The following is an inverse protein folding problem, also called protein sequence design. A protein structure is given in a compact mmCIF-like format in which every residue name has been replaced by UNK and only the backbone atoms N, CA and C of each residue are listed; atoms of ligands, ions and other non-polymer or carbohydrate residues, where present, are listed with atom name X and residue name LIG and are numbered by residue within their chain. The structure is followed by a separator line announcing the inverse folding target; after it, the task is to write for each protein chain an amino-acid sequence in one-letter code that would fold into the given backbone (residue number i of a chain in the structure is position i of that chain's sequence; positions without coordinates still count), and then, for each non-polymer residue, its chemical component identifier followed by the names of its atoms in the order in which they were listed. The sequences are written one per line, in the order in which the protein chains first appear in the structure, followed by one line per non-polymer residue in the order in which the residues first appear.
data_IF_134611055189
#
_entry.id   IF_134611055189
#
_cell.length_a   1.000
_cell.length_b   1.000
_cell.length_c   1.000
_cell.angle_alpha   90.00
_cell.angle_beta   90.00
_cell.angle_gamma   90.00
#
_symmetry.space_group_name_H-M   'P 1'
#
loop_
_entity.id
_entity.type
_entity.pdbx_description
1 polymer ?
#
# COMPACT_ATOMS: atom_id res chain seq x y z
N UNK A 1 -0.10 -31.19 -17.43
CA UNK A 1 0.85 -29.92 -17.57
C UNK A 1 -0.47 -28.84 -18.82
N UNK A 2 0.25 -27.71 -18.39
CA UNK A 2 -0.56 -26.51 -19.00
C UNK A 2 -0.30 -26.26 -20.87
N UNK A 3 -1.34 -26.37 -21.37
CA UNK A 3 -1.11 -25.50 -22.65
C UNK A 3 0.21 -25.13 -23.06
N UNK A 4 0.43 -25.23 -24.15
CA UNK A 4 1.46 -23.66 -24.25
C UNK A 4 0.78 -22.57 -24.58
N UNK A 5 0.00 -22.92 -25.20
CA UNK A 5 -1.23 -21.53 -25.65
C UNK A 5 -2.01 -20.65 -24.37
N UNK A 6 -2.08 -21.59 -23.21
CA UNK A 6 -2.48 -21.03 -21.77
C UNK A 6 -1.58 -20.67 -20.35
N UNK A 7 -0.26 -20.36 -21.31
CA UNK A 7 0.70 -20.21 -20.22
C UNK A 7 0.63 -18.08 -20.08
N UNK A 8 0.70 -17.69 -19.18
CA UNK A 8 0.89 -16.69 -18.78
C UNK A 8 1.64 -15.71 -19.61
N UNK A 9 2.02 -14.80 -20.03
CA UNK A 9 2.63 -13.43 -20.73
C UNK A 9 2.98 -12.90 -19.53
N UNK A 10 4.36 -12.48 -19.83
CA UNK A 10 4.98 -11.20 -18.87
C UNK A 10 5.57 -10.35 -19.81
N UNK A 11 5.74 -8.55 -18.85
CA UNK A 11 6.55 -8.21 -19.58
C UNK A 11 6.94 -7.96 -17.88
N UNK A 12 8.54 -7.85 -18.02
CA UNK A 12 9.40 -7.51 -16.93
C UNK A 12 9.83 -6.07 -16.85
N UNK A 13 9.10 -5.23 -15.81
CA UNK A 13 10.12 -3.71 -15.82
C UNK A 13 10.58 -3.97 -14.54
N UNK A 14 11.76 -2.27 -14.89
CA UNK A 14 12.51 -2.27 -13.05
C UNK A 14 11.97 -0.72 -12.94
N UNK A 15 11.80 -0.12 -11.94
CA UNK A 15 10.88 1.50 -11.75
C UNK A 15 12.27 1.71 -10.62
N UNK A 16 12.88 2.97 -10.78
CA UNK A 16 13.64 3.61 -9.30
C UNK A 16 13.00 4.65 -9.08
N UNK A 17 13.36 4.52 -7.45
CA UNK A 17 12.88 5.34 -6.50
C UNK A 17 13.80 6.64 -6.63
N UNK A 18 12.89 7.92 -6.41
CA UNK A 18 13.73 8.92 -6.32
C UNK A 18 14.66 9.33 -4.70
N UNK A 19 14.35 8.89 -3.90
CA UNK A 19 15.03 8.41 -2.64
C UNK A 19 14.90 6.95 -2.25
N UNK A 20 15.28 6.76 -0.51
CA UNK A 20 15.00 5.54 0.10
C UNK A 20 13.37 5.68 0.36
N UNK A 21 13.46 4.27 0.72
CA UNK A 21 11.34 4.51 0.68
C UNK A 21 11.27 3.70 2.07
N UNK A 22 12.38 3.34 2.38
CA UNK A 22 12.28 2.49 4.01
C UNK A 22 13.21 2.15 4.65
N UNK A 23 13.45 2.24 6.36
CA UNK A 23 14.29 2.10 7.21
C UNK A 23 15.38 0.90 7.13
N UNK A 24 14.87 -0.07 6.18
CA UNK A 24 15.17 -1.20 5.91
C UNK A 24 16.54 -1.50 4.79
N UNK A 25 16.21 -0.73 3.76
CA UNK A 25 16.98 -0.80 2.86
C UNK A 25 17.32 0.40 1.99
N UNK A 26 18.58 0.33 1.51
CA UNK A 26 19.28 1.30 0.65
C UNK A 26 18.93 0.88 -0.55
N UNK A 27 18.07 -0.14 -1.58
CA UNK A 27 17.64 -0.34 -2.63
C UNK A 27 17.23 1.10 -3.23
N UNK A 28 16.93 1.39 -4.46
CA UNK A 28 16.64 2.04 -5.58
C UNK A 28 15.88 1.91 -6.78
N UNK A 29 16.29 0.42 -7.00
CA UNK A 29 15.86 -0.40 -8.29
C UNK A 29 14.89 -1.39 -8.02
N UNK A 30 13.81 -1.34 -8.46
CA UNK A 30 12.37 -2.74 -7.87
C UNK A 30 12.25 -3.20 -9.50
N UNK A 31 12.39 -4.60 -9.36
CA UNK A 31 12.26 -5.21 -10.48
C UNK A 31 10.64 -6.03 -10.20
N UNK A 32 10.04 -5.64 -10.95
CA UNK A 32 8.84 -6.61 -11.56
C UNK A 32 8.45 -7.12 -12.25
N UNK A 33 6.73 -7.51 -12.39
CA UNK A 33 6.53 -7.77 -13.59
C UNK A 33 4.73 -7.75 -13.82
N UNK A 34 4.35 -7.26 -15.08
CA UNK A 34 3.45 -7.20 -14.95
C UNK A 34 2.99 -9.03 -15.81
N UNK A 35 2.11 -9.10 -16.02
CA UNK A 35 1.21 -10.38 -15.96
C UNK A 35 0.18 -10.55 -16.85
N UNK A 36 -0.02 -11.18 -17.94
CA UNK A 36 -1.18 -11.52 -18.79
C UNK A 36 -1.83 -12.66 -18.72
N UNK A 37 -2.84 -13.12 -18.52
CA UNK A 37 -3.22 -14.29 -18.42
C UNK A 37 -4.88 -13.97 -18.73
N UNK A 38 -5.09 -15.17 -20.11
CA UNK A 38 -6.52 -14.92 -21.30
C UNK A 38 -6.54 -13.18 -21.35
N UNK A 39 -7.41 -12.68 -21.03
CA UNK A 39 -7.84 -11.46 -21.67
C UNK A 39 -7.32 -10.23 -20.78
N UNK A 40 -6.75 -10.65 -19.49
CA UNK A 40 -6.96 -9.80 -18.25
C UNK A 40 -4.94 -9.78 -18.03
N UNK A 41 -4.87 -8.61 -17.17
CA UNK A 41 -3.61 -8.14 -16.92
C UNK A 41 -3.33 -7.94 -15.36
N UNK A 42 -2.33 -8.14 -14.76
CA UNK A 42 -2.16 -8.30 -13.09
C UNK A 42 -0.56 -7.11 -12.91
N UNK A 43 -0.01 -7.28 -11.71
CA UNK A 43 1.35 -7.03 -10.84
C UNK A 43 1.53 -8.02 -10.69
N UNK A 44 3.14 -8.28 -10.40
CA UNK A 44 4.23 -8.80 -9.94
C UNK A 44 4.81 -7.87 -9.47
N UNK A 45 5.25 -7.29 -7.95
CA UNK A 45 5.97 -6.54 -7.39
C UNK A 45 6.72 -6.74 -6.08
N UNK A 46 7.50 -7.75 -5.77
CA UNK A 46 7.87 -8.38 -4.34
C UNK A 46 8.83 -7.58 -3.64
N UNK A 47 9.08 -7.16 -3.10
CA UNK A 47 9.54 -6.43 -1.70
C UNK A 47 10.25 -7.95 -0.69
N UNK A 48 11.45 -8.38 -1.26
CA UNK A 48 12.15 -9.16 -0.56
C UNK A 48 12.58 -9.00 0.72
N UNK A 49 13.02 -7.54 0.88
CA UNK A 49 13.80 -6.75 2.20
C UNK A 49 12.58 -7.07 3.00
N UNK A 50 11.33 -6.83 2.37
CA UNK A 50 10.25 -6.86 3.41
C UNK A 50 9.72 -8.48 3.75
N UNK A 51 10.25 -9.60 3.44
CA UNK A 51 9.90 -10.68 3.11
C UNK A 51 9.21 -11.83 2.46
N UNK A 52 9.11 -11.36 1.06
CA UNK A 52 8.70 -11.54 -0.14
C UNK A 52 9.76 -12.78 -0.44
N UNK A 53 9.56 -13.72 -1.80
CA UNK A 53 9.92 -14.28 -2.81
C UNK A 53 10.85 -13.44 -3.80
N UNK A 54 11.38 -13.62 -4.25
CA UNK A 54 12.04 -12.96 -5.14
C UNK A 54 11.61 -12.42 -6.34
N UNK A 55 11.36 -11.61 -7.22
CA UNK A 55 10.78 -11.84 -8.70
C UNK A 55 10.97 -13.11 -9.50
N UNK A 56 11.74 -14.04 -9.63
CA UNK A 56 12.20 -15.22 -10.41
C UNK A 56 11.52 -16.21 -9.56
N UNK A 57 11.24 -15.80 -8.14
CA UNK A 57 10.64 -17.15 -7.46
C UNK A 57 8.80 -17.23 -7.80
N UNK A 58 8.52 -15.71 -7.38
CA UNK A 58 7.23 -15.27 -7.82
C UNK A 58 7.11 -15.97 -9.31
N UNK A 59 7.85 -16.13 -10.63
CA UNK A 59 7.52 -16.58 -11.83
C UNK A 59 7.66 -17.69 -11.74
N UNK A 60 8.51 -18.59 -11.02
CA UNK A 60 8.33 -19.92 -10.95
C UNK A 60 7.09 -20.57 -10.35
N UNK A 61 6.91 -19.98 -9.26
CA UNK A 61 5.95 -20.18 -8.76
C UNK A 61 4.20 -19.67 -9.36
N UNK A 62 4.48 -18.75 -10.09
CA UNK A 62 3.04 -18.62 -11.23
C UNK A 62 2.79 -19.46 -12.33
N UNK A 63 4.07 -20.24 -12.37
CA UNK A 63 4.22 -21.09 -13.43
C UNK A 63 3.82 -22.48 -13.22
N UNK A 64 3.49 -22.97 -11.52
CA UNK A 64 3.19 -24.26 -11.08
C UNK A 64 1.95 -23.53 -9.69
N UNK A 65 2.47 -23.91 -8.57
CA UNK A 65 1.33 -24.42 -7.52
C UNK A 65 0.75 -23.34 -6.78
N UNK A 66 1.28 -21.93 -7.29
CA UNK A 66 0.76 -20.73 -6.80
C UNK A 66 0.69 -20.70 -5.64
N UNK A 67 1.67 -21.29 -4.94
CA UNK A 67 1.83 -20.67 -3.24
C UNK A 67 1.87 -19.58 -2.56
N UNK A 68 2.41 -18.41 -3.36
CA UNK A 68 2.83 -17.26 -2.88
C UNK A 68 1.54 -16.45 -2.79
N UNK A 69 1.29 -15.71 -1.71
CA UNK A 69 -0.06 -14.75 -1.59
C UNK A 69 0.40 -13.74 -2.86
N UNK A 70 1.28 -12.97 -3.35
CA UNK A 70 1.87 -11.90 -4.47
C UNK A 70 1.08 -12.44 -5.91
N UNK A 71 1.49 -13.80 -5.99
CA UNK A 71 1.12 -14.64 -7.09
C UNK A 71 -0.30 -14.52 -7.04
N UNK A 72 -1.05 -15.24 -6.05
CA UNK A 72 -2.70 -15.62 -5.95
C UNK A 72 -3.07 -13.88 -6.55
N UNK A 73 -2.31 -13.15 -5.46
CA UNK A 73 -3.11 -11.37 -5.82
C UNK A 73 -3.44 -11.12 -7.20
N UNK A 74 -1.95 -11.54 -7.84
CA UNK A 74 -1.67 -10.92 -8.98
C UNK A 74 -2.73 -11.73 -9.80
N UNK A 75 -2.73 -13.19 -10.18
CA UNK A 75 -3.86 -13.16 -11.21
C UNK A 75 -5.39 -13.09 -10.78
N UNK A 76 -5.54 -13.15 -9.25
CA UNK A 76 -7.50 -12.47 -8.96
C UNK A 76 -6.77 -10.71 -9.94
N UNK A 77 -6.06 -10.19 -9.53
CA UNK A 77 -6.25 -9.39 -10.48
C UNK A 77 -6.62 -9.65 -11.98
N UNK A 78 -5.84 -10.03 -12.28
CA UNK A 78 -5.93 -10.26 -13.85
C UNK A 78 -7.25 -11.19 -14.34
N UNK A 79 -8.01 -11.89 -13.55
CA UNK A 79 -9.26 -12.36 -13.57
C UNK A 79 -10.37 -11.28 -13.14
N UNK A 80 -10.31 -10.23 -12.03
CA UNK A 80 -11.14 -9.19 -12.38
C UNK A 80 -11.49 -8.27 -13.85
N UNK A 81 -9.79 -8.12 -13.55
CA UNK A 81 -9.82 -7.10 -14.98
C UNK A 81 -10.07 -7.67 -16.51
N UNK A 82 -9.74 -8.91 -16.52
CA UNK A 82 -10.18 -10.08 -17.78
C UNK A 82 -11.95 -9.66 -17.87
N UNK A 83 -12.31 -10.04 -16.95
CA UNK A 83 -14.08 -10.04 -17.05
C UNK A 83 -14.42 -8.36 -17.31
N UNK A 84 -14.11 -7.51 -16.87
CA UNK A 84 -14.07 -6.00 -17.05
C UNK A 84 -14.11 -5.69 -18.90
N UNK A 85 -12.26 -6.52 -18.79
CA UNK A 85 -12.20 -5.91 -20.64
C UNK A 85 -12.61 -6.83 -21.81
N UNK A 86 -13.53 -7.73 -21.07
CA UNK A 86 -14.40 -9.11 -21.77
C UNK A 86 -16.36 -8.15 -22.44
N UNK A 87 -16.64 -7.35 -21.60
CA UNK A 87 -17.60 -6.47 -22.06
C UNK A 87 -17.38 -4.79 -22.21
N UNK A 88 -15.65 -4.79 -22.52
CA UNK A 88 -15.76 -3.44 -22.76
C UNK A 88 -15.92 -2.56 -21.88
N UNK A 89 -15.66 -2.55 -20.44
CA UNK A 89 -16.03 -1.63 -19.63
C UNK A 89 -14.77 -1.52 -18.33
N UNK A 90 -15.04 -0.74 -17.50
CA UNK A 90 -13.96 0.11 -16.85
C UNK A 90 -14.32 -0.45 -15.24
N UNK A 91 -13.36 -1.06 -14.79
CA UNK A 91 -13.57 -0.99 -13.48
C UNK A 91 -13.77 -0.14 -12.04
N UNK A 92 -13.78 1.08 -12.87
CA UNK A 92 -13.82 1.99 -12.10
C UNK A 92 -15.27 2.75 -12.42
N UNK A 93 -16.26 2.30 -13.27
CA UNK A 93 -17.58 3.10 -13.55
C UNK A 93 -18.49 2.79 -12.36
N UNK A 94 -18.61 4.50 -12.33
CA UNK A 94 -19.57 4.05 -11.35
C UNK A 94 -19.23 4.00 -9.48
N UNK A 95 -17.68 3.98 -9.62
CA UNK A 95 -17.07 3.85 -8.73
C UNK A 95 -16.38 5.07 -7.66
N UNK A 96 -16.77 5.09 -6.80
CA UNK A 96 -15.90 6.57 -5.39
C UNK A 96 -14.73 5.91 -4.84
N UNK A 97 -13.65 6.30 -5.35
CA UNK A 97 -12.33 5.57 -4.64
C UNK A 97 -12.22 6.43 -3.49
N UNK A 98 -12.22 5.98 -2.26
CA UNK A 98 -11.54 6.52 -0.50
C UNK A 98 -10.71 7.73 -1.15
N UNK A 99 -10.30 8.57 -0.65
CA UNK A 99 -9.42 9.53 -0.58
C UNK A 99 -7.70 9.12 -0.01
N UNK A 100 -6.80 9.32 -0.68
CA UNK A 100 -5.46 8.69 -0.26
C UNK A 100 -4.56 9.67 0.70
N UNK A 101 -3.71 9.20 1.74
CA UNK A 101 -3.22 9.92 2.46
C UNK A 101 -1.64 10.18 1.27
N UNK A 102 -1.05 10.93 1.81
CA UNK A 102 0.47 11.63 1.18
C UNK A 102 1.43 10.25 1.64
N UNK A 103 2.04 9.45 1.52
CA UNK A 103 3.52 9.03 1.30
C UNK A 103 4.74 9.72 1.39
N UNK A 104 5.29 10.31 2.46
CA UNK A 104 6.29 10.92 2.37
C UNK A 104 7.85 10.06 2.70
N UNK A 105 8.40 9.87 2.68
CA UNK A 105 9.87 9.01 2.89
C UNK A 105 11.21 9.61 3.14
N UNK A 106 10.94 11.04 2.65
CA UNK A 106 12.51 11.84 3.64
C UNK A 106 11.28 12.67 3.78
N UNK A 107 10.77 12.97 5.26
CA UNK A 107 10.33 14.35 5.77
C UNK A 107 10.48 15.44 6.17
N UNK A 108 10.71 16.29 5.33
CA UNK A 108 11.36 17.88 5.27
C UNK A 108 10.39 18.75 5.44
N UNK A 109 9.81 19.89 6.10
CA UNK A 109 8.91 20.48 5.75
C UNK A 109 8.75 20.96 4.45
N UNK A 110 9.28 21.61 3.54
CA UNK A 110 9.00 21.64 2.14
C UNK A 110 8.50 20.09 1.61
N UNK A 111 8.71 19.24 1.92
CA UNK A 111 7.52 18.23 1.14
C UNK A 111 6.38 18.08 2.10
N UNK A 112 6.25 18.85 3.34
CA UNK A 112 4.69 18.20 3.91
C UNK A 112 4.44 19.40 3.18
N UNK A 113 4.82 20.45 3.03
CA UNK A 113 4.23 22.05 2.11
C UNK A 113 3.23 21.66 1.16
N UNK A 114 4.49 21.05 0.57
CA UNK A 114 4.08 20.06 -1.47
C UNK A 114 2.86 19.49 -0.91
N UNK A 115 2.53 18.38 -0.29
CA UNK A 115 1.52 17.82 0.31
C UNK A 115 0.41 18.48 0.70
N UNK A 116 0.27 19.43 1.55
CA UNK A 116 -0.50 20.29 1.84
C UNK A 116 -0.97 21.10 0.61
N UNK A 117 -0.42 21.20 0.15
CA UNK A 117 -0.45 22.11 -1.33
C UNK A 117 -1.10 21.54 -2.70
N UNK A 118 -1.04 20.36 -2.62
CA UNK A 118 -1.85 18.99 -3.37
C UNK A 118 -2.89 18.50 -2.96
N UNK A 119 -3.42 19.07 -1.52
CA UNK A 119 -4.63 19.03 -0.99
C UNK A 119 -4.91 17.66 0.23
N UNK A 120 -3.58 17.26 0.54
CA UNK A 120 -3.25 15.99 1.56
C UNK A 120 -3.79 16.66 3.23
N UNK A 121 -4.49 15.59 3.61
CA UNK A 121 -5.15 16.08 4.99
C UNK A 121 -4.38 14.94 5.81
N UNK A 122 -3.56 13.85 5.77
CA UNK A 122 -3.31 13.06 6.44
C UNK A 122 -1.83 12.60 5.67
N UNK A 123 -0.49 12.52 6.09
CA UNK A 123 0.39 12.29 5.95
C UNK A 123 0.94 11.10 6.54
N UNK A 124 1.66 9.86 5.66
CA UNK A 124 2.28 8.60 6.31
C UNK A 124 3.85 9.20 5.83
N UNK A 125 4.59 9.18 7.10
CA UNK A 125 5.76 9.29 7.01
C UNK A 125 6.66 7.91 7.69
N UNK A 126 8.17 7.25 7.69
CA UNK A 126 8.78 6.29 8.09
C UNK A 126 9.50 6.74 9.60
N UNK A 127 9.42 5.81 10.45
CA UNK A 127 10.15 6.45 11.91
C UNK A 127 11.14 5.20 11.97
N UNK A 128 11.70 5.22 13.35
CA UNK A 128 12.80 4.46 13.74
C UNK A 128 13.89 4.85 13.33
N UNK A 129 14.54 5.91 12.10
CA UNK A 129 15.86 5.77 12.11
C UNK A 129 16.58 6.80 13.41
N UNK A 130 16.11 7.45 13.74
CA UNK A 130 16.43 8.76 14.45
C UNK A 130 15.50 9.37 15.42
N UNK A 131 15.31 8.39 16.68
CA UNK A 131 13.60 8.74 16.77
C UNK A 131 13.87 10.35 17.60
N UNK A 132 15.10 10.95 18.37
CA UNK A 132 14.93 11.91 18.76
C UNK A 132 14.55 13.16 17.58
N UNK A 133 15.46 12.91 16.46
CA UNK A 133 15.48 14.06 15.44
C UNK A 133 13.52 13.37 14.85
N UNK A 134 12.98 12.48 14.66
CA UNK A 134 11.73 12.47 14.05
C UNK A 134 10.81 12.87 15.11
N UNK A 135 10.98 13.28 16.72
CA UNK A 135 9.84 13.61 17.59
C UNK A 135 10.48 15.17 17.28
N UNK A 136 11.35 15.70 17.16
CA UNK A 136 11.49 17.35 17.03
C UNK A 136 10.49 18.06 16.05
N UNK A 137 10.72 16.78 14.71
CA UNK A 137 10.62 17.57 13.17
C UNK A 137 8.68 17.01 13.30
N UNK A 138 8.76 16.08 14.32
CA UNK A 138 6.80 15.68 14.13
C UNK A 138 6.38 16.87 14.74
N UNK A 139 7.28 17.49 16.57
CA UNK A 139 6.62 18.75 16.93
C UNK A 139 6.59 19.89 16.04
N UNK A 140 7.61 20.35 15.06
CA UNK A 140 7.68 21.47 14.52
C UNK A 140 6.63 21.04 13.24
N UNK A 141 6.10 19.94 12.97
CA UNK A 141 5.30 19.99 11.75
C UNK A 141 3.88 19.96 12.29
N UNK A 142 3.73 19.55 13.61
CA UNK A 142 2.34 19.78 14.52
C UNK A 142 1.91 21.03 14.39
N UNK A 143 2.80 21.96 14.76
CA UNK A 143 2.70 23.52 14.76
C UNK A 143 2.62 24.44 13.59
N UNK A 144 3.44 24.04 12.81
CA UNK A 144 2.76 24.60 11.49
C UNK A 144 1.13 23.86 10.47
N UNK A 145 1.22 22.78 10.89
CA UNK A 145 -0.11 22.16 10.30
C UNK A 145 -0.48 21.32 11.50
N UNK A 146 -1.36 21.85 12.39
CA UNK A 146 -2.51 21.71 13.21
C UNK A 146 -3.44 20.54 13.04
N UNK A 147 -3.86 20.75 11.61
CA UNK A 147 -5.21 20.19 10.64
C UNK A 147 -5.01 18.68 10.24
N UNK A 148 -3.32 19.24 9.97
CA UNK A 148 -3.21 17.34 9.71
C UNK A 148 -3.21 16.10 10.69
N UNK A 149 -3.25 15.03 10.40
CA UNK A 149 -3.16 13.56 10.60
C UNK A 149 -1.90 12.85 10.56
N UNK A 150 -1.28 12.19 11.43
CA UNK A 150 -0.01 11.72 10.93
C UNK A 150 -0.05 10.59 11.24
N UNK A 151 0.42 9.85 10.05
CA UNK A 151 0.80 8.49 10.43
C UNK A 151 2.46 7.66 10.56
N UNK A 152 2.55 7.05 11.26
CA UNK A 152 4.35 6.75 11.50
C UNK A 152 4.31 5.42 11.46
N UNK A 153 5.18 4.84 10.36
CA UNK A 153 5.18 3.38 10.42
C UNK A 153 6.94 3.36 10.58
N UNK A 154 7.16 1.84 11.21
CA UNK A 154 7.93 1.53 11.98
C UNK A 154 8.83 0.72 11.56
N UNK A 155 7.79 -0.19 10.59
CA UNK A 155 8.51 -1.64 10.19
C UNK A 155 8.76 -2.67 10.93
N UNK A 156 8.33 -2.86 12.06
CA UNK A 156 9.13 -3.47 13.36
C UNK A 156 9.91 -3.12 13.99
N UNK A 157 10.72 -2.38 13.32
CA UNK A 157 12.25 -1.55 13.81
C UNK A 157 12.54 -0.97 14.89
N UNK A 158 11.16 -0.92 16.05
CA UNK A 158 11.86 -0.80 17.68
C UNK A 158 11.56 -1.77 18.08
N UNK A 159 12.01 -2.14 19.58
CA UNK A 159 11.58 -3.33 20.59
C UNK A 159 10.32 -2.50 21.49
N UNK A 160 9.25 -3.26 21.75
CA UNK A 160 8.22 -2.77 22.73
C UNK A 160 8.34 -1.52 23.63
N UNK A 161 10.15 -1.50 24.67
CA UNK A 161 10.59 -0.54 25.51
C UNK A 161 10.41 0.23 24.30
N UNK A 162 10.85 0.45 23.55
CA UNK A 162 11.68 1.68 22.86
C UNK A 162 10.19 2.52 21.70
N UNK A 163 9.45 1.46 21.42
CA UNK A 163 8.08 2.16 21.06
C UNK A 163 7.68 3.15 22.23
N UNK A 164 7.32 2.17 23.65
CA UNK A 164 6.66 2.77 24.73
C UNK A 164 7.25 4.96 24.85
N UNK A 165 8.89 4.23 24.61
CA UNK A 165 9.90 5.39 25.31
C UNK A 165 9.39 6.41 24.08
N UNK A 166 9.25 6.12 22.94
CA UNK A 166 8.98 7.19 21.81
C UNK A 166 7.57 7.96 21.87
N UNK A 167 6.63 6.81 22.20
CA UNK A 167 5.52 7.70 22.05
C UNK A 167 5.28 8.59 23.47
N UNK A 168 5.68 8.03 25.08
CA UNK A 168 5.73 8.56 25.94
C UNK A 168 6.20 9.85 25.79
N UNK A 169 7.56 10.03 25.09
CA UNK A 169 8.35 11.30 24.60
C UNK A 169 7.95 12.51 23.99
N UNK A 170 6.42 11.62 23.39
CA UNK A 170 6.06 12.94 22.02
C UNK A 170 4.52 13.59 23.30
N UNK A 171 4.96 15.18 22.92
CA UNK A 171 3.97 16.10 23.29
C UNK A 171 2.68 15.47 23.40
N UNK A 172 1.75 16.03 24.57
CA UNK A 172 -0.06 15.88 23.91
C UNK A 172 -0.46 15.68 22.76
N UNK A 173 -0.27 17.60 22.34
CA UNK A 173 -0.57 17.56 21.12
C UNK A 173 -0.26 16.96 19.70
N UNK A 174 1.27 16.70 19.75
CA UNK A 174 1.93 15.80 18.83
C UNK A 174 0.95 14.41 18.72
N UNK A 175 0.51 13.55 20.28
CA UNK A 175 0.33 12.40 20.31
C UNK A 175 -1.39 12.78 19.61
N UNK A 176 -2.10 13.97 19.86
CA UNK A 176 -3.19 14.02 19.50
C UNK A 176 -3.63 13.89 17.99
N UNK A 177 -2.60 14.48 17.30
CA UNK A 177 -2.64 14.72 15.87
C UNK A 177 -2.22 13.24 15.49
N UNK A 178 -1.27 12.27 15.73
CA UNK A 178 -1.43 11.12 15.36
C UNK A 178 -2.76 9.94 15.26
N UNK A 179 -2.69 10.16 13.78
CA UNK A 179 -4.07 9.30 13.29
C UNK A 179 -3.63 7.36 13.87
N UNK A 180 -2.57 7.06 13.36
CA UNK A 180 -2.11 5.81 14.07
C UNK A 180 -0.28 5.41 14.12
N UNK A 181 0.34 4.76 14.51
CA UNK A 181 1.51 3.95 14.68
C UNK A 181 1.27 2.97 13.98
N UNK A 182 1.89 2.07 12.78
CA UNK A 182 1.95 1.53 11.77
C UNK A 182 3.24 0.53 12.43
N UNK A 183 2.98 -0.69 12.59
CA UNK A 183 4.28 -1.79 13.08
C UNK A 183 4.80 -1.40 14.12
N UNK A 184 4.96 -0.45 15.10
CA UNK A 184 6.43 0.01 15.71
C UNK A 184 7.10 -1.15 16.65
N UNK A 185 6.53 -1.91 16.61
CA UNK A 185 7.70 -3.40 17.07
C UNK A 185 7.07 -4.97 16.42
N UNK A 186 8.08 -5.61 16.22
CA UNK A 186 7.21 -7.25 16.60
C UNK A 186 5.57 -7.73 17.18
N UNK A 187 4.42 -7.66 16.51
CA UNK A 187 3.29 -7.92 16.91
C UNK A 187 2.89 -8.94 18.04
N UNK A 188 2.76 -8.27 19.16
CA UNK A 188 2.48 -9.28 20.60
C UNK A 188 0.74 -8.56 20.81
N UNK A 189 -0.20 -9.77 20.94
CA UNK A 189 -1.59 -9.82 21.60
C UNK A 189 -1.26 -9.00 22.86
N UNK A 190 -0.30 -9.31 23.56
CA UNK A 190 -0.15 -8.48 25.30
C UNK A 190 0.22 -7.29 25.12
N UNK A 191 1.30 -6.84 24.47
CA UNK A 191 2.89 -5.85 24.28
C UNK A 191 1.69 -4.55 24.05
N UNK A 192 1.25 -4.81 22.51
CA UNK A 192 0.02 -3.86 21.87
C UNK A 192 -1.03 -3.54 22.81
N UNK A 193 -1.65 -3.84 22.98
CA UNK A 193 -3.03 -3.43 24.19
C UNK A 193 -2.34 -2.79 25.62
N UNK A 194 -1.16 -3.13 25.96
CA UNK A 194 -0.76 -2.48 26.87
C UNK A 194 -0.32 -1.13 26.20
N UNK A 195 0.79 -1.42 25.67
CA UNK A 195 1.03 0.10 24.91
C UNK A 195 -0.09 0.80 24.53
N UNK A 196 -1.20 0.48 23.63
CA UNK A 196 -1.85 1.53 23.65
C UNK A 196 -2.68 1.85 24.86
N UNK A 197 -2.88 1.13 25.54
CA UNK A 197 -3.53 1.62 26.91
C UNK A 197 -2.64 3.12 27.66
N UNK A 198 -1.21 2.36 27.88
CA UNK A 198 -0.76 3.57 27.97
C UNK A 198 -0.42 5.24 27.57
N UNK A 199 -0.36 4.49 26.13
CA UNK A 199 0.05 5.95 25.14
C UNK A 199 -1.12 6.62 24.80
N UNK A 200 -2.78 5.74 24.28
CA UNK A 200 -3.31 6.35 24.17
C UNK A 200 -3.87 6.62 22.72
N UNK A 201 -2.40 6.26 21.62
CA UNK A 201 -2.25 6.41 20.76
C UNK A 201 -2.53 4.67 19.91
N UNK A 202 -3.84 4.99 18.63
CA UNK A 202 -3.90 3.96 18.05
C UNK A 202 -2.49 3.43 17.12
N UNK A 203 -2.84 1.62 17.46
CA UNK A 203 -1.74 1.09 16.62
C UNK A 203 -2.33 0.52 15.36
N UNK A 204 -1.77 0.49 14.28
CA UNK A 204 -1.95 -0.28 13.04
C UNK A 204 -0.84 -1.30 13.09
N UNK A 205 -1.99 -2.25 12.23
CA UNK A 205 -1.15 -4.09 12.16
C UNK A 205 -0.89 -3.64 10.61
N UNK A 206 0.09 -4.15 10.06
CA UNK A 206 0.25 -4.21 9.08
C UNK A 206 1.05 -5.80 8.40
N UNK A 207 2.57 -6.00 8.59
CA UNK A 207 3.36 -6.75 8.61
C UNK A 207 2.41 -8.30 8.90
N UNK A 208 2.13 -8.26 9.97
CA UNK A 208 1.42 -9.36 10.36
C UNK A 208 -0.19 -9.40 10.77
N UNK A 209 -0.67 -8.38 9.93
CA UNK A 209 -2.23 -8.24 9.54
C UNK A 209 -2.83 -10.15 9.03
N UNK A 210 -4.39 -10.15 9.94
CA UNK A 210 -4.44 -11.43 9.90
C UNK A 210 -6.13 -11.60 10.65
N UNK A 211 -6.87 -12.25 10.11
CA UNK A 211 -8.18 -12.80 10.96
C UNK A 211 -8.31 -12.66 11.92
N UNK A 212 -7.22 -12.91 12.84
CA UNK A 212 -7.52 -13.12 14.54
C UNK A 212 -6.58 -12.60 15.32
N UNK A 213 -6.09 -11.01 14.74
CA UNK A 213 -5.06 -10.17 15.51
C UNK A 213 -5.82 -8.58 15.88
N UNK A 214 -6.49 -9.01 17.06
CA UNK A 214 -7.25 -8.35 17.73
C UNK A 214 -6.24 -7.52 18.56
N UNK A 215 -5.26 -7.14 18.99
CA UNK A 215 -4.62 -6.28 19.13
C UNK A 215 -4.19 -5.01 19.17
N UNK A 216 -4.60 -4.51 17.85
CA UNK A 216 -4.48 -3.49 16.69
C UNK A 216 -5.52 -2.76 16.87
N UNK A 217 -5.74 -1.16 16.61
CA UNK A 217 -7.20 -0.38 16.33
C UNK A 217 -7.43 -0.33 15.09
N UNK A 218 -6.51 -0.77 14.04
CA UNK A 218 -6.56 -0.67 12.52
C UNK A 218 -5.46 -1.56 11.84
N UNK A 219 -6.46 -2.19 10.91
CA UNK A 219 -5.77 -3.31 9.88
C UNK A 219 -5.45 -2.50 9.04
N UNK A 220 -4.12 -2.53 8.44
CA UNK A 220 -3.62 -2.14 7.16
C UNK A 220 -4.04 -3.44 5.83
N UNK A 221 -4.59 -3.25 4.79
CA UNK A 221 -4.67 -4.31 3.82
C UNK A 221 -4.08 -4.14 2.77
N UNK A 222 -3.00 -4.73 1.93
CA UNK A 222 -2.59 -4.70 1.09
C UNK A 222 -2.94 -5.47 -0.34
N UNK A 223 -4.12 -5.10 -1.25
CA UNK A 223 -4.11 -5.93 -2.30
C UNK A 223 -3.25 -6.68 -3.10
N UNK A 224 -2.35 -6.71 -3.33
CA UNK A 224 -1.07 -6.58 -3.80
C UNK A 224 -0.56 -8.26 -2.84
N UNK A 225 -0.47 -8.66 -1.50
CA UNK A 225 -0.67 -9.63 -1.15
C UNK A 225 -1.78 -10.32 -0.03
N UNK A 226 -2.80 -9.48 0.14
CA UNK A 226 -4.14 -9.53 1.40
C UNK A 226 -5.34 -10.27 0.66
N UNK A 227 -5.58 -10.60 1.18
CA UNK A 227 -7.51 -10.59 1.03
C UNK A 227 -8.51 -9.89 1.45
N UNK A 228 -9.05 -8.86 1.04
CA UNK A 228 -9.27 -7.53 1.20
C UNK A 228 -10.09 -8.26 2.18
N UNK A 229 -11.73 -8.45 1.67
CA UNK A 229 -12.78 -9.41 2.44
C UNK A 229 -12.51 -9.88 3.33
N UNK A 230 -11.63 -10.72 3.69
CA UNK A 230 -11.39 -11.90 4.57
C UNK A 230 -11.20 -11.01 5.95
N UNK A 231 -10.05 -10.31 5.33
CA UNK A 231 -9.39 -9.20 6.70
C UNK A 231 -10.65 -8.27 6.90
N UNK A 232 -11.38 -7.68 5.95
CA UNK A 232 -12.52 -6.36 6.33
C UNK A 232 -13.12 -7.40 7.23
N UNK A 233 -13.80 -8.08 6.79
CA UNK A 233 -15.32 -9.01 7.95
C UNK A 233 -14.66 -9.26 9.19
N UNK A 234 -13.50 -9.65 9.36
CA UNK A 234 -12.51 -9.87 10.65
C UNK A 234 -12.41 -8.44 11.22
N UNK A 235 -12.01 -7.56 10.63
CA UNK A 235 -11.74 -6.05 11.22
C UNK A 235 -13.03 -5.38 11.60
N UNK A 236 -14.70 -5.46 11.12
CA UNK A 236 -15.73 -5.52 11.58
C UNK A 236 -15.55 -6.05 12.44
N UNK A 237 -15.70 -7.34 12.75
CA UNK A 237 -16.02 -8.22 13.91
C UNK A 237 -14.95 -7.80 15.11
N UNK A 238 -14.38 -7.39 14.95
CA UNK A 238 -13.04 -6.95 16.08
C UNK A 238 -13.25 -5.62 15.99
N UNK A 239 -13.86 -4.39 15.72
CA UNK A 239 -14.09 -3.36 15.90
C UNK A 239 -13.16 -2.07 14.91
N UNK A 240 -11.90 -2.81 14.28
CA UNK A 240 -10.80 -2.04 14.08
C UNK A 240 -11.27 -1.33 12.78
N UNK A 241 -10.35 -0.13 12.56
CA UNK A 241 -10.50 0.26 11.14
C UNK A 241 -9.97 -0.32 10.03
N UNK A 242 -10.26 0.00 8.82
CA UNK A 242 -9.30 -0.57 7.88
C UNK A 242 -8.85 0.55 7.10
N UNK A 243 -7.61 0.49 6.64
CA UNK A 243 -6.90 1.61 5.74
C UNK A 243 -6.09 0.53 4.54
N UNK A 244 -6.69 0.81 3.41
CA UNK A 244 -5.88 -0.14 2.39
C UNK A 244 -5.10 0.70 1.98
N UNK A 245 -3.71 -0.26 1.20
CA UNK A 245 -2.70 0.91 0.85
C UNK A 245 -2.16 0.42 -0.48
N UNK A 246 -1.88 0.71 -1.36
CA UNK A 246 -1.06 0.04 -2.41
C UNK A 246 0.30 -0.60 -1.85
N UNK A 247 1.32 -1.28 -2.87
CA UNK A 247 2.36 -1.98 -2.20
C UNK A 247 3.54 -1.26 -2.48
N UNK A 248 3.51 0.07 -2.77
CA UNK A 248 4.88 1.19 -3.39
C UNK A 248 4.67 0.72 -4.82
N UNK A 249 4.27 -0.26 -5.40
CA UNK A 249 4.28 -1.15 -6.58
C UNK A 249 3.88 -0.01 -7.73
N UNK A 250 4.27 -1.02 -9.17
CA UNK A 250 4.04 -0.42 -10.18
C UNK A 250 2.41 0.42 -10.75
N UNK A 251 1.77 1.67 -11.49
CA UNK A 251 0.82 2.20 -11.42
C UNK A 251 -0.37 0.77 -11.61
N UNK A 252 0.01 0.08 -12.13
CA UNK A 252 -1.12 -0.92 -12.59
C UNK A 252 -1.24 -1.32 -11.04
N UNK A 253 -0.89 -1.71 -10.23
CA UNK A 253 -0.81 -2.53 -8.67
C UNK A 253 -1.80 -1.16 -8.39
N UNK A 254 -1.40 -0.18 -8.32
CA UNK A 254 -2.24 0.90 -7.51
C UNK A 254 -3.22 1.31 -7.96
N UNK A 255 -3.45 0.82 -9.42
CA UNK A 255 -5.15 1.11 -9.43
C UNK A 255 -5.64 -0.16 -8.92
N UNK A 256 -5.03 -1.35 -9.23
CA UNK A 256 -5.90 -2.60 -8.29
C UNK A 256 -6.02 -2.04 -6.66
N UNK A 257 -5.08 -1.81 -5.89
CA UNK A 257 -5.63 -1.69 -4.48
C UNK A 257 -6.63 -0.34 -4.86
N UNK A 258 -6.56 0.80 -5.63
CA UNK A 258 -7.69 1.63 -5.20
C UNK A 258 -9.09 0.85 -6.08
N UNK A 259 -9.20 -0.25 -6.84
CA UNK A 259 -10.43 -0.90 -7.08
C UNK A 259 -10.72 -1.74 -6.13
N UNK A 260 -9.90 -2.05 -5.69
CA UNK A 260 -10.54 -3.21 -4.06
C UNK A 260 -10.58 -2.27 -3.14
N UNK A 261 -10.30 -1.06 -2.90
CA UNK A 261 -10.81 0.03 -1.90
C UNK A 261 -12.02 0.01 -2.59
N UNK A 262 -12.45 0.91 -3.35
CA UNK A 262 -13.69 1.28 -3.48
C UNK A 262 -14.48 0.18 -3.89
N UNK A 263 -14.51 -1.19 -3.78
CA UNK A 263 -15.33 -2.12 -3.95
C UNK A 263 -15.55 -2.44 -2.36
N UNK A 264 -14.60 -2.51 -1.32
CA UNK A 264 -14.97 -2.98 -0.02
C UNK A 264 -15.36 -2.19 0.73
N UNK A 265 -15.72 -0.59 -0.33
CA UNK A 265 -16.62 0.31 0.64
C UNK A 265 -17.93 0.45 -0.19
N UNK A 266 -18.05 0.20 -1.24
CA UNK A 266 -19.08 -0.31 -1.50
C UNK A 266 -20.06 -1.73 -0.91
N UNK A 267 -19.21 -2.66 -0.76
CA UNK A 267 -19.45 -3.78 -0.09
C UNK A 267 -19.82 -3.36 1.38
N UNK A 268 -19.66 -2.43 2.12
CA UNK A 268 -19.32 -2.05 3.84
C UNK A 268 -18.85 -0.93 3.62
N UNK A 269 -19.89 0.12 3.51
CA UNK A 269 -19.90 1.48 3.81
C UNK A 269 -19.69 1.89 4.90
N UNK A 270 -18.80 2.96 4.89
CA UNK A 270 -17.81 3.27 5.76
C UNK A 270 -16.92 2.79 6.49
N UNK A 271 -16.49 1.76 5.83
CA UNK A 271 -15.08 0.61 6.22
C UNK A 271 -14.23 0.87 5.84
N UNK A 272 -14.15 1.61 5.09
CA UNK A 272 -12.66 2.87 4.67
C UNK A 272 -12.54 4.40 5.15
N UNK A 273 -11.95 4.54 5.39
CA UNK A 273 -11.40 5.85 5.90
C UNK A 273 -10.76 6.50 4.44
N UNK A 274 -9.54 7.28 5.33
CA UNK A 274 -8.46 7.69 4.09
C UNK A 274 -7.16 6.49 4.14
N UNK A 275 -7.53 6.20 2.78
CA UNK A 275 -6.47 4.74 2.26
C UNK A 275 -5.15 5.16 1.83
N UNK A 276 -4.33 4.78 1.65
CA UNK A 276 -2.58 4.70 0.85
C UNK A 276 -2.85 4.48 0.03
N UNK A 277 -3.26 4.87 -1.44
CA UNK A 277 -3.26 4.21 -2.47
C UNK A 277 -2.21 4.36 -3.75
N UNK A 278 -2.10 5.86 -3.76
CA UNK A 278 -0.81 6.23 -4.31
C UNK A 278 0.50 6.59 -4.12
N UNK A 279 1.43 6.31 -4.54
CA UNK A 279 3.02 6.20 -4.49
C UNK A 279 3.64 6.39 -5.43
N UNK A 280 3.26 6.44 -6.91
CA UNK A 280 3.82 6.46 -7.78
C UNK A 280 4.66 7.92 -8.12
N UNK A 281 4.77 9.16 -7.08
CA UNK A 281 5.56 10.19 -7.09
C UNK A 281 6.69 9.80 -6.46
N UNK A 282 6.89 8.94 -5.81
CA UNK A 282 8.32 8.10 -5.21
C UNK A 282 9.02 7.60 -6.22
N UNK A 283 8.44 7.43 -7.05
CA UNK A 283 9.89 6.44 -8.47
C UNK A 283 9.53 7.64 -9.50
N UNK A 284 10.38 7.44 -10.46
CA UNK A 284 10.79 7.99 -11.59
C UNK A 284 9.61 8.13 -12.59
N UNK A 285 9.19 9.27 -13.10
CA UNK A 285 8.20 8.88 -14.18
C UNK A 285 8.01 8.24 -15.69
N UNK A 286 7.28 7.28 -16.02
CA UNK A 286 6.38 6.86 -17.09
C UNK A 286 5.43 6.68 -17.08
N UNK A 287 5.05 5.88 -18.67
CA UNK A 287 3.97 6.33 -19.39
C UNK A 287 2.78 5.95 -18.54
N UNK A 288 2.57 4.74 -17.63
CA UNK A 288 1.64 4.26 -16.56
C UNK A 288 1.45 5.39 -15.55
N UNK A 289 2.55 5.71 -14.65
CA UNK A 289 2.24 6.79 -13.36
C UNK A 289 1.94 8.24 -14.06
N UNK A 290 1.93 8.68 -15.30
CA UNK A 290 1.28 9.65 -16.18
C UNK A 290 0.26 9.58 -16.23
N UNK A 291 -0.44 8.47 -16.67
CA UNK A 291 -1.70 8.29 -16.55
C UNK A 291 -2.34 8.20 -15.31
N UNK A 292 -1.91 8.13 -14.19
CA UNK A 292 -2.71 8.37 -13.03
C UNK A 292 -2.90 9.87 -11.96
N UNK A 293 -2.01 10.50 -13.14
CA UNK A 293 -2.15 12.30 -12.99
C UNK A 293 -1.09 12.58 -12.24
N UNK A 294 -1.22 13.50 -11.68
CA UNK A 294 -0.11 14.36 -10.64
C UNK A 294 -0.68 13.22 -9.03
N UNK A 295 0.16 14.01 -8.14
CA UNK A 295 0.10 13.02 -6.95
C UNK A 295 -0.77 14.21 -5.94
N UNK A 296 -1.80 13.35 -5.55
CA UNK A 296 -3.29 13.94 -5.21
C UNK A 296 -3.76 13.33 -4.39
N UNK A 297 -4.61 13.46 -2.93
CA UNK A 297 -5.40 12.36 -2.39
C UNK A 297 -6.70 12.02 -3.21
N UNK A 298 -6.94 12.40 -4.06
CA UNK A 298 -7.86 11.70 -5.16
C UNK A 298 -7.12 10.61 -6.56
N UNK A 299 -7.98 9.58 -6.41
CA UNK A 299 -7.14 8.74 -7.07
C UNK A 299 -7.79 8.99 -8.58
N UNK A 300 -6.96 9.31 -9.52
CA UNK A 300 -7.69 9.71 -10.91
C UNK A 300 -7.76 8.11 -11.82
N UNK A 301 -8.67 7.29 -12.22
CA UNK A 301 -8.87 6.38 -13.31
C UNK A 301 -8.16 6.41 -14.35
N UNK A 302 -7.28 5.54 -14.62
CA UNK A 302 -6.37 5.69 -15.90
C UNK A 302 -7.86 4.92 -16.97
N UNK A 303 -7.25 6.20 -18.20
CA UNK A 303 -8.09 5.44 -19.56
C UNK A 303 -8.18 3.78 -19.71
N UNK A 304 -9.35 3.61 -20.40
CA UNK A 304 -9.57 2.01 -21.04
C UNK A 304 -10.35 1.07 -20.18
N UNK A 305 -9.79 -0.26 -20.47
CA UNK A 305 -10.58 -1.06 -19.71
C UNK A 305 -9.95 -1.89 -18.89
N UNK A 306 -11.06 -3.03 -17.99
CA UNK A 306 -10.42 -2.89 -16.92
C UNK A 306 -9.88 -2.16 -16.10
N UNK A 307 -8.53 -2.40 -15.32
CA UNK A 307 -8.21 -1.40 -14.50
C UNK A 307 -7.40 -0.24 -15.18
N UNK A 308 -8.02 -0.05 -16.89
CA UNK A 308 -7.28 0.48 -18.20
C UNK A 308 -6.25 0.55 -18.10
N UNK A 309 -5.43 1.64 -18.91
CA UNK A 309 -4.04 1.75 -19.19
C UNK A 309 -4.01 0.56 -20.99
N UNK A 310 -4.81 0.88 -21.55
CA UNK A 310 -4.81 -0.03 -22.32
C UNK A 310 -3.79 0.59 -23.62
N UNK A 311 -3.75 1.59 -23.96
CA UNK A 311 -2.54 1.76 -24.56
C UNK A 311 -0.95 1.56 -24.42
N UNK A 312 -1.00 1.86 -22.69
CA UNK A 312 0.09 1.34 -22.52
C UNK A 312 0.42 -0.17 -22.28
N UNK A 313 -0.57 -1.17 -21.75
CA UNK A 313 -0.17 -2.17 -21.99
C UNK A 313 -0.10 -2.72 -23.20
N UNK A 314 -0.77 -2.78 -24.55
CA UNK A 314 -0.52 -2.77 -26.01
C UNK A 314 0.82 -2.69 -26.16
N UNK A 315 1.24 -1.39 -25.85
CA UNK A 315 3.14 -1.12 -26.00
C UNK A 315 3.94 -2.03 -25.54
N UNK A 316 3.24 -2.90 -24.34
CA UNK A 316 4.63 -3.76 -24.22
C UNK A 316 5.08 -4.85 -24.71
N UNK A 317 6.19 -5.07 -24.32
CA UNK A 317 6.97 -6.65 -25.01
C UNK A 317 6.47 -7.88 -24.38
N UNK A 318 5.17 -7.88 -24.81
CA UNK A 318 5.12 -9.61 -24.00
C UNK A 318 5.54 -10.47 -24.43
N UNK A 319 6.34 -11.53 -23.52
CA UNK A 319 7.05 -12.70 -23.13
C UNK A 319 6.24 -13.89 -22.88
N UNK A 320 6.06 -14.94 -23.74
CA UNK A 320 5.49 -16.38 -22.72
C UNK A 320 6.60 -16.65 -22.23
N UNK A 321 6.13 -16.88 -20.52
CA UNK A 321 6.56 -17.59 -19.36
C UNK A 321 6.72 -18.96 -19.50
N UNK A 322 8.67 -19.28 -19.52
CA UNK A 322 8.58 -20.86 -19.98
C UNK A 322 9.35 -21.49 -18.92
#
# INVERSE_FOLDING_TARGET
MIPAESRPLISRYRIRSRGFLNAISGRREFEGALIRVGGGFGCIHPWPELGDPTLDKCLADLQGARHWPIVRRALRCAEYDEAARSRDESLFEEMEVPKSHATVTDPKMPAIREAVEAGFTVIKIKGGRNPEKERAFLLEAVEEFPALKWRIDFNECLTPEAAEAFLMGLQEKVRTAIDFIEDPCPFSETAWPALHRKTRVPLAIDREAAPHREGAQVCIIKPAIDEPFLLAEAAIAHRQRVVLTSYMDHPFGQAFAAWEAARLELQFPGITGICGLQTHHLFDADGFSEALGPWSPDFTPPAGTGLGFDEQLDALPWTRLY
#
